data_IF_352563985290
#
_entry.id   IF_352563985290
#
_cell.length_a   1.000
_cell.length_b   1.000
_cell.length_c   1.000
_cell.angle_alpha   90.00
_cell.angle_beta   90.00
_cell.angle_gamma   90.00
#
_symmetry.space_group_name_H-M   'P 1'
#
loop_
_entity.id
_entity.type
_entity.pdbx_description
1 polymer ?
#
# COMPACT_ATOMS: atom_id res chain seq x y z
N UNK A 1 -16.98 0.02 -16.23
CA UNK A 1 -17.11 1.23 -14.90
C UNK A 1 -16.79 0.38 -13.68
N UNK A 2 -15.41 0.41 -12.92
CA UNK A 2 -15.01 -0.43 -11.38
C UNK A 2 -16.12 -0.06 -10.89
N UNK A 3 -17.36 0.61 -10.81
CA UNK A 3 -18.27 0.20 -9.39
C UNK A 3 -17.71 -0.46 -8.24
N UNK A 4 -16.72 0.25 -7.37
CA UNK A 4 -16.67 -1.08 -6.05
C UNK A 4 -15.49 -0.88 -5.23
N UNK A 5 -14.10 -0.14 -6.08
CA UNK A 5 -12.84 -0.25 -5.75
C UNK A 5 -12.92 0.73 -4.51
N UNK A 6 -12.68 0.41 -3.27
CA UNK A 6 -12.85 1.24 -2.01
C UNK A 6 -11.44 2.01 -2.12
N UNK A 7 -10.13 1.02 -2.47
CA UNK A 7 -8.62 1.05 -2.30
C UNK A 7 -8.12 0.83 -3.18
N UNK A 8 -6.68 1.14 -3.26
CA UNK A 8 -6.22 0.72 -4.11
C UNK A 8 -4.82 0.33 -3.26
N UNK A 9 -3.67 -0.69 -2.49
CA UNK A 9 -2.47 -0.42 -2.10
C UNK A 9 -1.65 -1.10 -3.21
N UNK A 10 -0.65 -0.61 -2.99
CA UNK A 10 0.68 -0.35 -4.11
C UNK A 10 2.02 -0.32 -3.06
N UNK A 11 2.96 -1.18 -2.89
CA UNK A 11 4.26 -0.79 -2.60
C UNK A 11 4.92 -1.08 -3.81
N UNK A 12 6.40 -0.02 -4.08
CA UNK A 12 7.05 0.08 -5.33
C UNK A 12 8.26 0.19 -4.16
N UNK A 13 9.19 -0.41 -5.05
CA UNK A 13 10.64 -0.79 -4.19
C UNK A 13 10.98 -0.55 -5.91
N UNK A 14 12.73 0.36 -5.73
CA UNK A 14 13.47 1.12 -6.69
C UNK A 14 12.50 1.86 -7.85
N UNK A 15 11.30 2.13 -7.36
CA UNK A 15 10.61 2.65 -8.90
C UNK A 15 9.82 2.32 -9.01
N UNK A 16 9.41 0.83 -9.20
CA UNK A 16 8.79 -0.07 -10.01
C UNK A 16 7.77 -0.56 -8.74
N UNK A 17 6.45 -0.92 -9.09
CA UNK A 17 5.84 -1.54 -8.39
C UNK A 17 5.94 -2.89 -8.09
N UNK A 18 5.73 -3.54 -7.32
CA UNK A 18 6.12 -5.02 -6.82
C UNK A 18 5.05 -5.67 -6.44
N UNK A 19 3.87 -4.75 -5.97
CA UNK A 19 2.66 -5.60 -5.41
C UNK A 19 1.64 -4.39 -5.50
N UNK A 20 0.60 -4.50 -5.86
CA UNK A 20 -0.95 -4.16 -5.59
C UNK A 20 -1.99 -5.33 -5.45
N UNK A 21 -2.74 -4.26 -4.18
CA UNK A 21 -3.81 -5.23 -4.38
C UNK A 21 -5.29 -4.25 -3.43
N UNK A 22 -6.48 -4.62 -3.48
CA UNK A 22 -7.52 -3.88 -3.49
C UNK A 22 -7.97 -4.19 -2.08
N UNK A 23 -7.47 -5.12 -1.43
CA UNK A 23 -7.75 -5.18 0.03
C UNK A 23 -6.59 -5.19 0.93
N UNK A 24 -6.77 -4.67 2.01
CA UNK A 24 -5.29 -4.24 2.75
C UNK A 24 -5.26 -5.72 3.39
N UNK A 25 -5.95 -6.53 3.88
CA UNK A 25 -5.47 -7.94 4.67
C UNK A 25 -4.65 -8.54 3.18
N UNK A 26 -5.35 -9.36 1.56
CA UNK A 26 -4.52 -9.30 0.60
C UNK A 26 -3.12 -8.56 0.81
N UNK A 27 -3.17 -7.63 0.67
CA UNK A 27 -1.87 -6.95 0.61
C UNK A 27 -1.09 -7.52 1.44
N UNK A 28 -1.12 -7.20 2.83
CA UNK A 28 -0.09 -7.41 3.90
C UNK A 28 0.16 -8.34 3.86
N UNK A 29 -0.85 -10.06 3.79
CA UNK A 29 -0.42 -11.13 3.49
C UNK A 29 0.46 -11.72 2.19
N UNK A 30 0.46 -10.99 0.90
CA UNK A 30 1.16 -10.92 -0.27
C UNK A 30 2.75 -10.23 -0.05
N UNK A 31 2.71 -9.19 0.78
CA UNK A 31 3.84 -8.56 1.40
C UNK A 31 4.51 -9.36 2.16
N UNK A 32 3.60 -10.16 3.52
CA UNK A 32 4.63 -10.80 4.08
C UNK A 32 5.22 -12.49 3.39
N UNK A 33 4.81 -12.72 2.42
CA UNK A 33 5.47 -13.55 1.42
C UNK A 33 6.65 -13.29 0.45
N UNK A 34 6.94 -11.79 0.28
CA UNK A 34 8.01 -11.14 -0.51
C UNK A 34 8.53 -10.61 0.71
N UNK A 35 8.48 -10.50 1.78
CA UNK A 35 9.78 -9.76 3.10
C UNK A 35 8.92 -10.24 4.55
N UNK A 36 9.18 -12.00 4.61
CA UNK A 36 8.91 -12.48 6.01
C UNK A 36 8.87 -11.34 7.36
N UNK A 37 10.41 -10.71 7.27
CA UNK A 37 10.45 -9.78 8.18
C UNK A 37 9.44 -8.34 8.51
N UNK A 38 8.91 -8.17 7.38
CA UNK A 38 7.90 -7.21 7.69
C UNK A 38 6.87 -6.81 8.90
N UNK A 39 6.50 -5.89 8.79
CA UNK A 39 5.51 -5.54 9.84
C UNK A 39 3.63 -6.73 10.04
N UNK A 40 3.24 -6.68 10.85
CA UNK A 40 1.74 -7.08 10.89
C UNK A 40 0.99 -6.24 10.28
N UNK A 41 -0.72 -7.15 10.11
CA UNK A 41 -1.91 -6.35 9.45
C UNK A 41 -1.60 -4.93 10.44
N UNK A 42 -1.73 -5.11 11.64
CA UNK A 42 -2.57 -4.11 12.43
C UNK A 42 -1.98 -3.12 12.46
N UNK A 43 -0.52 -3.13 11.90
CA UNK A 43 1.11 -2.08 11.44
C UNK A 43 0.03 -1.42 10.31
N UNK A 44 0.11 -2.06 9.27
CA UNK A 44 -0.32 -1.25 7.93
C UNK A 44 -1.78 -0.89 8.06
N UNK A 45 -2.37 -1.49 8.55
CA UNK A 45 -3.85 -0.97 9.01
C UNK A 45 -4.13 0.63 9.76
N UNK A 46 -3.01 0.69 10.90
CA UNK A 46 -3.15 1.82 11.21
C UNK A 46 -2.22 3.14 10.87
N UNK A 47 -1.62 2.59 10.35
CA UNK A 47 -0.40 3.46 8.98
C UNK A 47 -0.95 4.23 7.97
N UNK A 48 -2.33 2.90 7.14
CA UNK A 48 -2.93 3.44 6.50
C UNK A 48 -4.04 4.28 6.70
N UNK A 49 -4.46 3.97 7.84
CA UNK A 49 -5.73 5.87 8.84
C UNK A 49 -4.99 6.58 8.87
N UNK A 50 -3.58 6.91 9.36
CA UNK A 50 -2.83 8.51 9.20
C UNK A 50 -2.96 8.71 7.72
N UNK A 51 -1.84 7.76 6.89
CA UNK A 51 -1.35 8.51 6.02
C UNK A 51 -1.76 7.91 4.70
N UNK A 52 -1.54 8.33 3.74
CA UNK A 52 -2.00 7.93 2.71
C UNK A 52 -0.93 7.31 1.54
N UNK A 53 0.43 7.91 2.05
CA UNK A 53 1.76 7.42 1.40
C UNK A 53 2.59 7.60 2.54
N UNK A 54 3.58 6.08 3.11
CA UNK A 54 4.70 6.48 3.39
C UNK A 54 6.08 5.64 3.24
N UNK A 55 6.98 5.99 3.72
CA UNK A 55 8.15 4.78 3.84
C UNK A 55 8.73 3.57 4.92
N UNK A 56 8.65 2.61 4.93
CA UNK A 56 9.64 1.24 5.37
C UNK A 56 10.24 0.91 4.90
N UNK A 57 11.66 0.83 5.69
CA UNK A 57 12.35 -0.12 5.84
C UNK A 57 12.20 -1.33 6.32
N UNK A 58 12.87 -2.43 5.92
CA UNK A 58 12.74 -4.00 5.71
C UNK A 58 13.96 -4.60 5.30
N UNK A 59 14.79 -5.47 5.90
CA UNK A 59 16.03 -6.17 5.07
C UNK A 59 16.52 -4.89 4.48
N UNK A 60 17.14 -3.85 4.59
CA UNK A 60 17.88 -2.98 4.40
C UNK A 60 16.98 -2.47 3.05
N UNK A 61 16.06 -2.89 2.58
CA UNK A 61 15.17 -2.01 1.54
C UNK A 61 14.55 -1.04 1.93
N UNK A 62 14.32 0.23 1.06
CA UNK A 62 13.74 0.94 1.32
C UNK A 62 12.48 1.22 0.86
N UNK A 63 11.28 0.79 1.11
CA UNK A 63 9.51 0.37 0.01
C UNK A 63 9.04 1.57 0.42
N UNK A 64 8.30 2.02 -0.44
CA UNK A 64 6.81 3.15 -0.61
C UNK A 64 5.90 2.59 -0.51
N UNK A 65 5.05 2.66 0.33
CA UNK A 65 3.56 2.44 0.34
C UNK A 65 2.83 3.28 0.14
N UNK A 66 1.76 3.12 -1.13
CA UNK A 66 0.65 3.76 -1.53
C UNK A 66 -0.96 3.03 -1.36
N UNK A 67 -1.59 4.34 -0.64
CA UNK A 67 -2.89 4.20 -0.45
C UNK A 67 -3.72 4.98 -1.76
N UNK A 68 -4.24 4.64 -2.55
CA UNK A 68 -4.99 5.37 -3.70
C UNK A 68 -6.64 4.84 -3.65
N UNK A 69 -7.70 6.39 -3.54
CA UNK A 69 -9.24 6.19 -3.72
C UNK A 69 -9.51 6.53 -4.67
N UNK A 70 -10.56 5.98 -5.20
CA UNK A 70 -11.68 6.08 -6.60
C UNK A 70 -12.14 7.58 -6.66
N UNK A 71 -12.13 8.57 -5.48
CA UNK A 71 -12.51 9.90 -5.08
C UNK A 71 -11.80 10.69 -4.76
N UNK A 72 -10.47 11.01 -5.45
CA UNK A 72 -9.97 12.29 -5.57
C UNK A 72 -10.05 12.70 -7.25
N UNK A 73 -11.53 13.79 -6.82
CA UNK A 73 -11.65 14.75 -7.59
C UNK A 73 -10.01 15.33 -8.22
N UNK A 74 -9.07 15.57 -9.14
CA UNK A 74 -8.54 16.37 -9.23
C UNK A 74 -9.06 17.43 -9.66
N UNK A 75 -8.95 18.67 -8.24
CA UNK A 75 -8.82 20.02 -8.78
C UNK A 75 -8.59 19.99 -10.15
N UNK A 76 -9.69 20.52 -11.17
CA UNK A 76 -9.03 20.92 -12.28
C UNK A 76 -8.02 22.59 -11.78
N UNK A 77 -7.10 22.22 -12.66
CA UNK A 77 -5.72 23.77 -12.89
C UNK A 77 -6.14 24.01 -13.95
#
# INVERSE_FOLDING_TARGET
MLQGLKALYIVILGGEAILFETNLRSFVRKFEGIEPDSRNFDYFYRRFRKERIFRLKVNEKEYTFQKLFEREKFPNR
#
